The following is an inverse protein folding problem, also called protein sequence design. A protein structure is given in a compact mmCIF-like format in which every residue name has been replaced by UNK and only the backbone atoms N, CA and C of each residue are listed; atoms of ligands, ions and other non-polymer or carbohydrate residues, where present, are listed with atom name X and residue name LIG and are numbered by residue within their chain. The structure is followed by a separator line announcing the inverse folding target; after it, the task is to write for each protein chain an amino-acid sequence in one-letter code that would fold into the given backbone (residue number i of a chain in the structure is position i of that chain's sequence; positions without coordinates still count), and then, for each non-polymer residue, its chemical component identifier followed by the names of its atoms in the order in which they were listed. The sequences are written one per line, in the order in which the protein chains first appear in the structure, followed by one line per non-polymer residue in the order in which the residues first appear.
data_IF_966263885630
#
_entry.id   IF_966263885630
#
_cell.length_a   1.000
_cell.length_b   1.000
_cell.length_c   1.000
_cell.angle_alpha   90.00
_cell.angle_beta   90.00
_cell.angle_gamma   90.00
#
_symmetry.space_group_name_H-M   'P 1'
#
loop_
_entity.id
_entity.type
_entity.pdbx_description
1 polymer ?
#
# COMPACT_ATOMS: atom_id res chain seq x y z
N UNK A 1 5.35 22.37 -1.33
CA UNK A 1 4.05 22.64 -0.82
C UNK A 1 2.55 22.74 -1.37
N UNK A 2 2.20 21.73 -1.37
CA UNK A 2 0.30 20.73 -2.06
C UNK A 2 -0.47 22.06 -2.42
N UNK A 3 -0.80 22.96 -3.06
CA UNK A 3 -2.01 23.29 -2.99
C UNK A 3 -2.74 22.66 -3.98
N UNK A 4 -2.99 21.63 -3.88
CA UNK A 4 -3.73 20.78 -4.83
C UNK A 4 -5.49 19.97 -4.25
N UNK A 5 -5.41 20.20 -2.84
CA UNK A 5 -6.56 19.73 -2.19
C UNK A 5 -7.42 21.08 -1.11
N UNK A 6 -8.65 21.15 -1.81
CA UNK A 6 -9.57 21.97 -1.02
C UNK A 6 -9.69 21.34 0.11
N UNK A 7 -9.33 22.45 1.29
CA UNK A 7 -8.83 21.50 2.49
C UNK A 7 -10.53 21.35 2.89
N UNK A 8 -11.95 22.12 3.19
CA UNK A 8 -13.06 22.20 3.27
C UNK A 8 -14.03 20.55 2.95
N UNK A 9 -13.60 20.44 1.51
CA UNK A 9 -14.50 19.06 0.65
C UNK A 9 -13.64 17.88 1.79
N UNK A 10 -12.39 18.21 2.19
CA UNK A 10 -12.45 16.69 2.81
C UNK A 10 -12.79 16.34 3.79
N UNK A 11 -12.35 17.37 4.58
CA UNK A 11 -13.37 17.41 6.22
C UNK A 11 -14.70 17.08 6.00
N UNK A 12 -15.71 17.26 5.03
CA UNK A 12 -16.86 16.63 5.16
C UNK A 12 -17.10 15.55 5.41
N UNK A 13 -16.41 14.78 4.27
CA UNK A 13 -16.06 13.33 4.25
C UNK A 13 -15.67 12.52 5.11
N UNK A 14 -15.40 12.65 5.97
CA UNK A 14 -14.65 12.69 7.34
C UNK A 14 -15.92 12.33 8.31
N UNK A 15 -16.87 13.31 8.66
CA UNK A 15 -17.67 13.01 9.38
C UNK A 15 -18.85 12.21 9.09
N UNK A 16 -18.84 11.68 7.96
CA UNK A 16 -20.03 11.22 7.57
C UNK A 16 -19.49 9.78 7.71
N UNK A 17 -17.93 9.30 7.75
CA UNK A 17 -17.87 8.00 7.56
C UNK A 17 -17.09 7.60 9.02
N UNK A 18 -16.27 8.35 10.00
CA UNK A 18 -15.60 8.38 11.35
C UNK A 18 -16.36 7.84 12.09
N UNK A 19 -17.95 8.22 12.63
CA UNK A 19 -18.98 7.66 13.54
C UNK A 19 -19.07 6.13 13.12
N UNK A 20 -18.76 5.73 12.09
CA UNK A 20 -19.20 4.46 11.96
C UNK A 20 -17.95 3.42 12.50
N UNK A 21 -17.16 3.90 12.59
CA UNK A 21 -16.02 3.44 13.27
C UNK A 21 -15.80 3.83 14.77
N UNK A 22 -16.59 3.53 16.06
CA UNK A 22 -16.54 4.13 17.13
C UNK A 22 -15.33 3.91 17.88
N UNK A 23 -14.96 2.81 18.17
CA UNK A 23 -12.84 2.36 18.86
C UNK A 23 -12.21 4.05 17.81
N UNK A 24 -12.34 4.00 16.92
CA UNK A 24 -11.56 5.15 16.28
C UNK A 24 -11.53 6.34 16.43
N UNK A 25 -13.13 6.70 16.25
CA UNK A 25 -14.30 8.31 16.22
C UNK A 25 -13.45 8.87 17.19
N UNK A 26 -13.67 8.15 18.71
CA UNK A 26 -13.55 8.65 20.14
C UNK A 26 -11.94 9.24 20.30
N UNK A 27 -11.07 8.49 19.95
CA UNK A 27 -9.70 8.93 19.70
C UNK A 27 -9.64 10.01 18.82
N UNK A 28 -9.78 10.19 17.71
CA UNK A 28 -9.84 11.07 16.72
C UNK A 28 -10.52 12.31 16.85
N UNK A 29 -11.54 12.73 17.36
CA UNK A 29 -11.90 13.87 17.94
C UNK A 29 -11.87 14.12 18.93
N UNK A 30 -10.60 13.72 19.69
CA UNK A 30 -9.53 14.34 21.03
C UNK A 30 -8.61 14.94 19.89
N UNK A 31 -8.03 14.62 19.10
CA UNK A 31 -7.07 15.31 18.10
C UNK A 31 -5.99 15.04 18.85
N UNK A 32 -5.51 14.50 19.81
CA UNK A 32 -4.37 14.44 20.64
C UNK A 32 -3.30 13.81 20.07
N UNK A 33 -3.48 13.46 19.02
CA UNK A 33 -2.17 12.88 18.10
C UNK A 33 -2.58 12.79 16.68
N UNK A 34 -3.30 14.42 16.61
CA UNK A 34 -3.60 14.52 15.39
C UNK A 34 -1.99 15.42 14.63
N UNK A 35 -1.14 15.16 15.45
CA UNK A 35 0.24 15.97 14.94
C UNK A 35 1.04 14.79 14.24
N UNK A 36 1.48 15.71 12.78
CA UNK A 36 2.38 14.68 11.88
C UNK A 36 3.01 13.81 12.66
N UNK A 37 3.04 12.65 12.52
CA UNK A 37 4.35 11.57 13.65
C UNK A 37 4.90 11.02 11.91
N UNK A 38 6.07 12.18 11.72
CA UNK A 38 6.92 11.43 10.24
C UNK A 38 7.47 10.45 11.33
N UNK A 39 7.84 8.86 10.89
CA UNK A 39 8.76 8.23 11.15
C UNK A 39 10.34 8.54 10.08
N UNK A 40 11.38 8.75 10.69
CA UNK A 40 12.16 8.74 9.52
C UNK A 40 12.80 7.83 8.69
N UNK A 41 12.37 6.69 8.89
CA UNK A 41 12.52 5.18 8.54
C UNK A 41 11.26 4.74 8.23
N UNK A 42 10.76 4.52 7.07
CA UNK A 42 10.13 3.44 6.91
C UNK A 42 10.66 1.91 5.77
N UNK A 43 10.34 0.75 6.13
CA UNK A 43 10.61 0.11 5.61
C UNK A 43 9.16 -0.65 5.33
N UNK A 44 8.57 -1.22 3.97
CA UNK A 44 7.92 -1.83 3.63
C UNK A 44 8.00 -3.11 2.83
N UNK A 45 7.49 -4.69 3.64
CA UNK A 45 7.60 -5.49 2.94
C UNK A 45 7.03 -5.77 2.06
N UNK A 46 6.86 -6.46 0.99
CA UNK A 46 6.82 -6.91 0.11
C UNK A 46 6.58 -8.67 -0.44
N UNK A 47 5.29 -8.43 -1.56
CA UNK A 47 5.18 -10.06 -1.56
C UNK A 47 4.42 -10.13 -2.70
N UNK A 48 4.18 -11.44 -3.49
CA UNK A 48 3.41 -11.54 -4.76
C UNK A 48 2.01 -11.51 -4.05
N UNK A 49 1.60 -11.24 -2.93
CA UNK A 49 0.36 -11.73 -2.12
C UNK A 49 0.15 -9.79 -1.89
N UNK A 50 1.21 -8.97 -2.08
CA UNK A 50 0.53 -7.44 -1.96
C UNK A 50 -0.50 -6.90 -3.30
N UNK A 51 -1.43 -6.76 -3.08
CA UNK A 51 -2.52 -6.23 -4.13
C UNK A 51 -3.79 -5.43 -3.24
N UNK A 52 -4.56 -5.14 -4.22
CA UNK A 52 -5.46 -4.60 -4.01
C UNK A 52 -5.01 -3.20 -2.93
N UNK A 53 -5.97 -3.37 -1.66
CA UNK A 53 -5.53 -1.67 -1.17
C UNK A 53 -3.69 -1.88 -0.62
N UNK A 54 -3.41 -3.59 -0.69
CA UNK A 54 -1.71 -3.31 -0.15
C UNK A 54 -0.90 -2.92 -1.25
N UNK A 55 -1.16 -3.11 -2.20
CA UNK A 55 -0.46 -2.20 -2.98
C UNK A 55 -0.19 -0.68 -3.21
N UNK A 56 -1.45 0.17 -3.07
CA UNK A 56 -1.68 1.23 -2.69
C UNK A 56 -1.17 1.55 -1.66
N UNK A 57 -1.09 0.95 -0.28
CA UNK A 57 -0.08 1.73 0.60
C UNK A 57 1.40 1.72 0.49
N UNK A 58 1.28 0.27 -0.16
CA UNK A 58 2.85 0.20 -0.50
C UNK A 58 3.50 1.49 -1.52
N UNK A 59 2.75 1.66 -2.10
CA UNK A 59 3.30 2.71 -3.32
C UNK A 59 3.02 3.61 -2.24
N UNK A 60 2.05 4.10 -1.90
CA UNK A 60 2.01 5.29 -1.06
C UNK A 60 3.22 5.38 0.13
N UNK A 61 3.63 4.90 0.91
CA UNK A 61 4.56 4.92 1.29
C UNK A 61 5.76 4.81 0.85
N UNK A 62 6.50 4.62 -0.49
CA UNK A 62 7.56 4.80 -1.78
C UNK A 62 7.56 6.01 -1.96
N UNK A 63 6.41 6.48 -2.74
CA UNK A 63 6.37 8.15 -2.82
C UNK A 63 6.57 8.83 -1.50
N UNK A 64 6.54 8.34 -0.45
CA UNK A 64 6.92 9.47 0.87
C UNK A 64 7.90 8.89 1.25
N UNK A 65 9.22 8.04 0.92
CA UNK A 65 10.46 7.70 0.21
C UNK A 65 10.51 6.33 1.59
N UNK A 66 9.89 5.56 1.41
CA UNK A 66 10.48 4.20 2.29
C UNK A 66 10.85 3.42 1.10
N UNK A 67 11.53 2.44 1.85
CA UNK A 67 12.55 1.31 1.33
C UNK A 67 11.63 0.25 1.05
N UNK A 68 11.35 -0.36 0.11
CA UNK A 68 10.42 -1.75 -0.66
C UNK A 68 11.72 -2.94 -0.36
N UNK A 69 11.13 -3.92 0.42
CA UNK A 69 11.83 -5.02 0.16
C UNK A 69 11.44 -6.06 0.22
N UNK A 70 11.52 -7.38 -0.77
CA UNK A 70 10.65 -8.49 -0.61
C UNK A 70 10.75 -8.50 -2.27
N UNK A 71 9.15 -9.38 -2.79
CA UNK A 71 9.29 -9.85 -4.44
C UNK A 71 8.37 -9.11 -4.53
N UNK A 72 8.09 -8.50 -6.27
CA UNK A 72 7.48 -7.61 -6.45
C UNK A 72 5.92 -8.08 -6.27
N UNK A 73 4.94 -7.21 -5.96
CA UNK A 73 3.32 -7.30 -6.26
C UNK A 73 3.20 -8.23 -7.80
N UNK A 74 2.40 -8.51 -7.29
CA UNK A 74 1.52 -9.53 -8.46
C UNK A 74 0.27 -8.41 -8.84
N UNK A 75 0.36 -7.30 -8.22
CA UNK A 75 -0.84 -5.95 -8.89
C UNK A 75 0.28 -5.55 -9.50
N UNK A 76 -0.58 -5.37 -11.16
CA UNK A 76 -0.13 -4.86 -12.32
C UNK A 76 -0.26 -3.35 -12.05
N UNK A 77 0.40 -2.19 -12.09
CA UNK A 77 0.09 -0.70 -12.45
C UNK A 77 -0.16 -0.24 -14.03
N UNK A 78 -1.17 0.40 -14.14
CA UNK A 78 -1.58 1.06 -15.41
C UNK A 78 -2.44 -0.19 -15.93
N UNK A 79 -3.63 -0.88 -14.91
CA UNK A 79 -4.56 -1.51 -15.06
C UNK A 79 -5.81 -1.41 -15.07
N UNK A 80 -6.98 -2.06 -14.96
CA UNK A 80 -8.19 -2.16 -14.96
C UNK A 80 -7.90 -2.16 -12.99
N UNK A 81 -9.01 -1.41 -12.18
CA UNK A 81 -8.66 -1.98 -10.91
C UNK A 81 -10.37 -1.95 -10.07
N UNK A 82 -10.83 -1.17 -10.14
CA UNK A 82 -11.72 -0.64 -8.88
C UNK A 82 -12.84 -1.46 -9.64
N UNK A 83 -13.76 -2.32 -8.65
CA UNK A 83 -14.93 -3.65 -8.69
C UNK A 83 -16.26 -2.85 -9.35
N UNK A 84 -16.75 -3.58 -10.03
CA UNK A 84 -17.93 -3.13 -10.22
C UNK A 84 -18.73 -4.53 -9.82
N UNK A 85 -19.60 -5.20 -9.21
CA UNK A 85 -20.17 -5.93 -8.35
C UNK A 85 -21.79 -5.71 -8.97
N UNK A 86 -22.19 -7.21 -9.72
CA UNK A 86 -23.22 -7.26 -10.26
C UNK A 86 -23.99 -8.36 -10.05
N UNK A 87 -25.38 -8.56 -10.65
CA UNK A 87 -26.18 -9.47 -10.38
C UNK A 87 -26.97 -9.68 -11.24
N UNK A 88 -27.13 -11.25 -12.18
CA UNK A 88 -27.86 -11.30 -13.54
C UNK A 88 -29.35 -11.42 -12.88
N UNK A 89 -30.08 -10.69 -13.57
CA UNK A 89 -31.53 -10.89 -13.40
C UNK A 89 -32.57 -11.74 -13.34
N UNK A 90 -31.89 -12.71 -14.29
CA UNK A 90 -32.64 -14.05 -14.61
C UNK A 90 -31.99 -15.27 -14.14
N UNK A 91 -30.68 -15.44 -13.34
CA UNK A 91 -29.96 -16.21 -13.04
C UNK A 91 -29.58 -16.40 -11.26
N UNK A 92 -29.86 -14.92 -10.90
CA UNK A 92 -29.06 -14.87 -9.95
C UNK A 92 -27.73 -14.85 -9.25
N UNK A 93 -26.89 -15.01 -10.66
CA UNK A 93 -25.45 -15.18 -10.64
C UNK A 93 -25.04 -14.01 -10.12
N UNK A 94 -23.75 -13.80 -9.18
CA UNK A 94 -23.22 -12.41 -8.93
C UNK A 94 -22.00 -12.53 -9.69
N UNK A 95 -21.41 -11.27 -9.79
CA UNK A 95 -19.96 -11.33 -10.22
C UNK A 95 -19.41 -10.10 -9.95
N UNK A 96 -18.37 -10.05 -10.30
CA UNK A 96 -17.29 -8.46 -10.88
C UNK A 96 -17.02 -8.06 -11.73
N UNK A 97 -16.68 -7.04 -12.27
CA UNK A 97 -15.47 -6.06 -13.56
C UNK A 97 -15.03 -5.37 -12.88
N UNK A 98 -13.80 -5.36 -13.27
CA UNK A 98 -12.28 -4.10 -12.85
C UNK A 98 -12.89 -3.06 -14.19
N UNK A 99 -13.81 -1.74 -13.49
CA UNK A 99 -14.30 -0.83 -14.37
C UNK A 99 -13.57 0.49 -14.78
N UNK A 100 -12.60 0.57 -13.68
CA UNK A 100 -12.06 1.89 -13.64
C UNK A 100 -10.25 1.92 -13.88
N UNK A 101 -9.77 2.37 -14.65
CA UNK A 101 -8.56 2.29 -15.11
C UNK A 101 -7.42 3.37 -13.85
N UNK A 102 -6.24 2.75 -13.62
CA UNK A 102 -5.77 3.41 -12.94
C UNK A 102 -4.33 3.94 -13.37
N UNK A 103 -4.15 5.13 -13.41
CA UNK A 103 -2.49 5.56 -14.28
C UNK A 103 -1.52 6.35 -13.16
N UNK A 104 -0.57 5.37 -13.55
CA UNK A 104 0.59 5.67 -12.69
C UNK A 104 1.73 6.17 -13.70
N UNK A 105 2.27 7.46 -13.38
CA UNK A 105 3.87 8.04 -14.15
C UNK A 105 4.48 7.94 -13.12
N UNK A 106 5.27 6.71 -13.02
CA UNK A 106 6.61 6.12 -12.18
C UNK A 106 7.88 5.46 -13.12
N UNK A 107 8.96 5.78 -12.85
CA UNK A 107 9.76 5.12 -13.40
C UNK A 107 10.34 4.44 -13.09
N UNK A 108 9.45 3.85 -11.64
CA UNK A 108 9.76 2.32 -11.15
C UNK A 108 8.84 1.49 -11.79
N UNK A 109 8.26 1.59 -12.50
CA UNK A 109 7.30 0.70 -13.50
C UNK A 109 8.33 0.35 -14.18
N UNK A 110 8.63 -0.72 -14.75
CA UNK A 110 9.62 -1.46 -15.69
C UNK A 110 8.86 -3.21 -16.18
N UNK A 111 8.65 -2.51 -17.61
CA UNK A 111 7.54 -4.12 -18.14
C UNK A 111 6.41 -4.25 -17.13
N UNK A 112 5.66 -3.47 -16.75
CA UNK A 112 4.38 -3.31 -15.90
C UNK A 112 4.83 -3.79 -14.59
N UNK A 113 5.86 -3.97 -14.14
CA UNK A 113 6.10 -4.33 -12.88
C UNK A 113 6.60 -3.76 -11.63
N UNK A 114 6.04 -3.07 -10.73
CA UNK A 114 6.53 -2.17 -9.96
C UNK A 114 7.98 -2.72 -9.17
N UNK A 115 9.16 -1.72 -9.12
CA UNK A 115 10.26 -2.27 -8.60
C UNK A 115 10.41 -1.95 -7.10
N UNK A 116 10.75 -2.88 -6.50
CA UNK A 116 11.13 -3.27 -4.91
C UNK A 116 12.74 -2.72 -5.16
N UNK A 117 13.44 -1.96 -4.02
CA UNK A 117 14.87 -1.54 -3.65
C UNK A 117 15.53 -2.68 -3.55
N UNK A 118 15.15 -3.70 -2.51
CA UNK A 118 16.29 -5.12 -2.02
C UNK A 118 15.22 -6.25 -2.34
N UNK A 119 15.28 -6.66 -3.56
CA UNK A 119 14.13 -7.78 -3.99
C UNK A 119 15.23 -9.26 -3.21
N UNK A 120 14.04 -9.95 -2.71
CA UNK A 120 14.69 -10.98 -2.30
C UNK A 120 15.33 -12.33 -3.13
N UNK A 121 16.53 -12.76 -3.22
CA UNK A 121 16.81 -13.57 -3.95
C UNK A 121 17.41 -14.66 -3.75
N UNK A 122 17.08 -15.86 -4.18
CA UNK A 122 17.86 -16.98 -3.64
C UNK A 122 19.06 -17.31 -2.87
N UNK A 123 20.02 -16.27 -3.01
CA UNK A 123 21.23 -16.11 -2.24
C UNK A 123 21.04 -15.58 -1.04
N UNK A 124 20.26 -14.55 -0.79
CA UNK A 124 19.73 -14.12 0.18
C UNK A 124 18.58 -14.71 1.15
N UNK A 125 17.92 -15.64 0.77
CA UNK A 125 17.02 -16.12 1.33
C UNK A 125 18.66 -17.31 2.14
N UNK A 126 19.23 -17.73 1.04
CA UNK A 126 20.24 -19.13 1.68
C UNK A 126 21.01 -18.75 3.02
N UNK A 127 21.49 -17.17 2.90
CA UNK A 127 22.08 -16.43 3.88
C UNK A 127 20.59 -16.07 5.15
N UNK A 128 20.00 -16.61 4.87
CA UNK A 128 19.45 -16.66 6.09
C UNK A 128 18.57 -17.64 6.32
N UNK A 129 19.42 -18.89 5.78
CA UNK A 129 18.64 -20.06 6.26
C UNK A 129 17.47 -21.05 5.74
N UNK A 130 17.04 -19.91 5.04
CA UNK A 130 15.64 -20.10 4.26
C UNK A 130 14.37 -20.09 5.25
N UNK A 131 14.55 -18.99 6.42
CA UNK A 131 13.77 -18.46 6.95
C UNK A 131 12.28 -18.08 6.90
N UNK A 132 11.03 -18.08 6.87
CA UNK A 132 10.05 -17.89 6.54
C UNK A 132 9.71 -16.28 6.85
N UNK A 133 10.62 -15.81 7.37
CA UNK A 133 10.66 -14.19 7.64
C UNK A 133 12.02 -13.73 7.34
N UNK A 134 12.85 -14.29 6.34
CA UNK A 134 13.67 -13.63 5.72
C UNK A 134 13.74 -12.64 5.56
N UNK A 135 12.65 -11.89 5.11
CA UNK A 135 12.56 -10.41 4.05
C UNK A 135 12.32 -9.27 5.73
N UNK A 136 11.71 -9.51 6.86
CA UNK A 136 11.62 -9.43 8.03
C UNK A 136 13.33 -9.07 8.55
N UNK A 137 13.90 -10.12 8.41
CA UNK A 137 15.10 -10.45 9.35
C UNK A 137 16.44 -9.75 8.60
N UNK A 138 15.81 -9.23 6.96
CA UNK A 138 17.17 -8.84 6.27
C UNK A 138 17.13 -7.35 6.73
N UNK A 139 15.38 -6.94 6.94
CA UNK A 139 14.88 -5.56 7.07
C UNK A 139 15.46 -5.25 8.13
N UNK A 140 15.87 -5.93 9.37
CA UNK A 140 16.20 -5.11 11.15
C UNK A 140 17.32 -5.35 10.55
N UNK A 141 18.41 -6.04 10.05
CA UNK A 141 19.69 -5.83 9.62
C UNK A 141 20.18 -4.54 9.19
N UNK A 142 19.05 -4.34 7.80
CA UNK A 142 19.06 -2.80 7.51
C UNK A 142 19.21 -1.86 7.82
N UNK A 143 18.33 -1.88 9.17
CA UNK A 143 17.96 -1.23 10.09
C UNK A 143 19.58 -0.73 11.53
N UNK A 144 20.03 -1.82 11.15
CA UNK A 144 20.76 -1.59 12.39
C UNK A 144 22.30 -0.77 11.48
N UNK A 145 22.15 -1.09 10.81
CA UNK A 145 22.92 -0.98 9.43
C UNK A 145 23.42 0.62 9.17
N UNK A 146 22.76 1.46 10.03
CA UNK A 146 22.50 2.86 9.74
C UNK A 146 22.52 3.35 7.86
N UNK A 147 21.67 3.02 7.70
CA UNK A 147 21.68 4.22 6.14
C UNK A 147 21.57 5.16 6.23
#
# INVERSE_FOLDING_TARGET
MLKRFDLEHITEVYDEFYPKMPTFFDEYKTEKFSNYYQLKKIIVLTSPRTYSSGYTMMKIFDEMGAALIGTPSSQNENTAGWILNFELKNSSLTGWVACKYYVAFTDRLKDGVYQIDYPITYDLLKEYNFDPNSELLFALDLLKKKF
#
